data_IF_183514337577
#
_entry.id   IF_183514337577
#
_cell.length_a   1.000
_cell.length_b   1.000
_cell.length_c   1.000
_cell.angle_alpha   90.00
_cell.angle_beta   90.00
_cell.angle_gamma   90.00
#
_symmetry.space_group_name_H-M   'P 1'
#
loop_
_entity.id
_entity.type
_entity.pdbx_description
1 polymer ?
#
# COMPACT_ATOMS: atom_id res chain seq x y z
N UNK A 1 18.04 -65.93 19.96
CA UNK A 1 19.19 -64.48 19.09
C UNK A 1 17.60 -63.37 18.79
N UNK A 2 17.65 -62.43 19.62
CA UNK A 2 16.82 -61.51 19.23
C UNK A 2 17.93 -60.08 18.42
N UNK A 3 16.80 -60.21 17.72
CA UNK A 3 17.87 -58.48 16.58
C UNK A 3 16.90 -57.10 17.28
N UNK A 4 18.09 -56.89 18.15
CA UNK A 4 17.74 -55.63 18.68
C UNK A 4 17.80 -54.19 17.04
N UNK A 5 16.54 -53.81 16.90
CA UNK A 5 15.96 -53.13 15.85
C UNK A 5 16.86 -51.99 16.69
N UNK A 6 17.76 -50.98 16.25
CA UNK A 6 18.05 -49.58 16.71
C UNK A 6 17.39 -48.94 15.97
N UNK A 7 16.41 -48.06 16.57
CA UNK A 7 15.94 -46.79 16.44
C UNK A 7 16.92 -45.76 15.48
N UNK A 8 16.68 -45.54 14.15
CA UNK A 8 17.45 -44.32 14.19
C UNK A 8 17.19 -43.00 14.37
N UNK A 9 17.77 -42.15 14.81
CA UNK A 9 17.30 -40.71 15.48
C UNK A 9 17.12 -39.95 14.12
N UNK A 10 15.85 -39.16 14.59
CA UNK A 10 15.22 -38.17 13.30
C UNK A 10 16.15 -37.24 13.02
N UNK A 11 16.49 -36.86 11.94
CA UNK A 11 17.40 -35.80 11.45
C UNK A 11 17.34 -34.57 11.90
N UNK A 12 17.99 -33.98 11.96
CA UNK A 12 17.54 -32.59 12.45
C UNK A 12 17.54 -31.62 11.29
N UNK A 13 15.99 -31.43 11.57
CA UNK A 13 15.74 -30.71 10.69
C UNK A 13 16.19 -29.20 10.62
N UNK A 14 17.21 -28.45 9.74
CA UNK A 14 17.95 -27.43 9.29
C UNK A 14 17.08 -26.50 8.90
N UNK A 15 16.13 -25.68 10.17
CA UNK A 15 15.13 -24.65 9.41
C UNK A 15 16.08 -23.51 8.49
N UNK A 16 15.92 -23.37 7.52
CA UNK A 16 16.61 -21.94 6.25
C UNK A 16 16.39 -21.04 7.30
N UNK A 17 17.67 -20.80 7.58
CA UNK A 17 17.56 -19.25 8.24
C UNK A 17 17.06 -18.42 6.86
N UNK A 18 16.05 -17.68 7.24
CA UNK A 18 15.32 -16.37 6.75
C UNK A 18 16.24 -15.25 6.71
N UNK A 19 16.50 -15.06 5.39
CA UNK A 19 17.17 -13.54 5.20
C UNK A 19 16.24 -12.41 5.22
N UNK A 20 14.95 -12.16 5.56
CA UNK A 20 14.29 -11.32 5.74
C UNK A 20 12.94 -11.79 6.40
N UNK A 21 12.48 -10.84 7.03
CA UNK A 21 10.64 -11.39 7.39
C UNK A 21 10.18 -11.68 6.38
N UNK A 22 9.76 -11.09 5.29
CA UNK A 22 9.37 -11.15 4.02
C UNK A 22 9.84 -12.72 3.81
N UNK A 23 10.49 -13.21 4.40
CA UNK A 23 10.71 -14.82 3.62
C UNK A 23 10.62 -16.19 4.71
N UNK A 24 9.58 -15.37 5.71
CA UNK A 24 8.41 -15.83 6.47
C UNK A 24 7.24 -16.03 6.08
N UNK A 25 6.58 -17.03 6.54
CA UNK A 25 5.09 -17.27 6.47
C UNK A 25 4.32 -17.81 7.97
N UNK A 26 3.08 -17.63 8.02
CA UNK A 26 2.03 -18.09 9.40
C UNK A 26 0.65 -18.31 8.41
N UNK A 27 0.68 -19.23 9.44
CA UNK A 27 -1.01 -19.70 9.40
C UNK A 27 -2.20 -18.54 10.08
N UNK A 28 -2.84 -18.45 9.27
CA UNK A 28 -4.49 -17.29 9.80
C UNK A 28 -5.03 -18.20 10.95
N UNK A 29 -5.47 -17.25 11.57
CA UNK A 29 -6.81 -17.60 12.63
C UNK A 29 -7.80 -18.46 11.38
N UNK A 30 -8.05 -18.49 10.31
CA UNK A 30 -8.79 -18.88 9.51
C UNK A 30 -8.20 -20.72 8.75
N UNK A 31 -6.68 -20.98 8.85
CA UNK A 31 -6.34 -21.62 8.61
C UNK A 31 -5.39 -22.18 7.19
N UNK A 32 -5.24 -20.55 6.66
CA UNK A 32 -5.04 -20.38 5.69
C UNK A 32 -3.43 -19.79 5.87
N UNK A 33 -2.58 -20.74 4.66
CA UNK A 33 -0.83 -20.05 5.35
C UNK A 33 -0.67 -18.77 4.38
N UNK A 34 -0.13 -17.78 5.43
CA UNK A 34 0.02 -16.47 4.90
C UNK A 34 1.22 -15.79 4.56
N UNK A 35 1.83 -16.22 3.20
CA UNK A 35 3.25 -16.20 3.14
C UNK A 35 3.36 -14.03 3.45
N UNK A 36 4.43 -13.94 3.76
CA UNK A 36 5.14 -12.91 4.37
C UNK A 36 5.36 -11.61 3.43
N UNK A 37 5.86 -12.90 2.16
CA UNK A 37 6.47 -11.40 0.76
C UNK A 37 4.89 -10.71 0.18
N UNK A 38 3.94 -11.02 0.53
CA UNK A 38 2.29 -10.58 -0.14
C UNK A 38 2.76 -9.00 0.61
N UNK A 39 3.53 -8.88 1.77
CA UNK A 39 3.31 -7.76 2.31
C UNK A 39 4.94 -6.72 2.34
N UNK A 40 5.33 -7.39 1.30
CA UNK A 40 6.69 -6.47 0.51
C UNK A 40 6.45 -5.63 -0.66
N UNK A 41 5.41 -6.25 -1.56
CA UNK A 41 5.15 -6.06 -2.81
C UNK A 41 4.81 -4.31 -3.09
N UNK A 42 3.60 -3.90 -2.02
CA UNK A 42 3.07 -2.96 -2.21
C UNK A 42 3.87 -1.36 -1.82
N UNK A 43 4.64 -1.46 -1.16
CA UNK A 43 5.73 -0.13 -1.39
C UNK A 43 6.68 0.11 -1.94
N UNK A 44 7.44 -0.95 -2.24
CA UNK A 44 8.55 -0.96 -3.00
C UNK A 44 7.56 -0.33 -4.72
N UNK A 45 7.14 -1.51 -4.56
CA UNK A 45 6.14 -1.57 -6.01
C UNK A 45 5.73 0.05 -6.55
N UNK A 46 4.90 0.01 -5.63
CA UNK A 46 4.10 1.84 -5.69
C UNK A 46 4.46 2.99 -5.65
N UNK A 47 5.78 2.73 -4.81
CA UNK A 47 6.84 4.22 -4.82
C UNK A 47 7.48 4.04 -6.11
N UNK A 48 7.84 3.00 -6.81
CA UNK A 48 8.84 2.67 -8.04
C UNK A 48 8.18 3.32 -8.85
N UNK A 49 6.89 2.62 -9.03
CA UNK A 49 6.06 2.71 -10.24
C UNK A 49 5.36 3.96 -10.11
N UNK A 50 5.05 4.69 -9.20
CA UNK A 50 4.55 6.28 -9.09
C UNK A 50 5.72 7.41 -9.62
N UNK A 51 7.39 7.31 -9.14
CA UNK A 51 8.10 7.59 -9.77
C UNK A 51 8.28 7.05 -11.66
N UNK A 52 8.23 6.33 -12.23
CA UNK A 52 7.76 6.06 -13.74
C UNK A 52 6.62 6.66 -13.86
N UNK A 53 5.76 6.85 -13.79
CA UNK A 53 4.06 7.76 -14.03
C UNK A 53 4.90 9.01 -14.25
N UNK A 54 5.43 9.44 -13.22
CA UNK A 54 5.56 10.59 -12.97
C UNK A 54 6.34 11.23 -14.34
N UNK A 55 7.77 10.58 -14.05
CA UNK A 55 8.63 10.71 -14.97
C UNK A 55 8.39 11.06 -16.43
N UNK A 56 7.38 9.80 -16.61
CA UNK A 56 6.79 9.41 -17.91
C UNK A 56 6.10 10.45 -18.50
N UNK A 57 5.50 11.39 -17.73
CA UNK A 57 4.53 12.15 -18.36
C UNK A 57 4.91 13.97 -17.09
N UNK A 58 5.87 14.66 -17.66
CA UNK A 58 6.14 15.41 -17.18
C UNK A 58 5.92 16.52 -17.57
N UNK A 59 5.47 17.77 -16.32
CA UNK A 59 4.17 18.63 -16.76
C UNK A 59 2.88 18.35 -16.81
N UNK A 60 2.54 17.23 -17.01
CA UNK A 60 1.07 16.64 -17.62
C UNK A 60 0.57 15.65 -16.36
N UNK A 61 1.24 14.81 -16.00
CA UNK A 61 1.04 14.22 -14.63
C UNK A 61 1.68 14.92 -13.25
N UNK A 62 0.89 15.13 -12.17
CA UNK A 62 1.23 15.55 -10.94
C UNK A 62 0.83 14.71 -10.03
N UNK A 63 1.71 13.97 -9.74
CA UNK A 63 1.28 12.77 -8.33
C UNK A 63 1.96 13.29 -6.73
N UNK A 64 0.69 13.21 -6.25
CA UNK A 64 1.00 13.81 -5.04
C UNK A 64 0.74 12.43 -3.57
N UNK A 65 1.65 12.27 -2.72
CA UNK A 65 1.74 11.38 -2.06
C UNK A 65 1.66 11.96 -0.67
N UNK A 66 0.53 11.17 0.19
CA UNK A 66 0.28 12.03 1.88
C UNK A 66 0.45 10.54 2.53
N UNK A 67 1.40 10.54 3.11
CA UNK A 67 1.52 9.50 4.18
C UNK A 67 0.66 9.13 5.82
N UNK A 68 0.09 8.29 5.99
CA UNK A 68 -0.81 7.94 6.35
C UNK A 68 -0.47 6.43 7.57
N UNK A 69 -0.69 6.72 8.90
CA UNK A 69 -0.60 5.62 9.78
C UNK A 69 -1.26 4.99 10.53
N UNK A 70 -2.84 5.00 9.91
CA UNK A 70 -4.35 4.67 9.98
C UNK A 70 -4.16 3.02 10.18
N UNK A 71 -3.67 2.35 8.79
CA UNK A 71 -3.35 1.66 8.39
C UNK A 71 -2.49 0.71 9.17
N UNK A 72 -2.26 -0.25 10.25
CA UNK A 72 -1.85 -1.27 10.90
C UNK A 72 -0.55 -0.66 11.71
N UNK A 73 -0.35 0.94 11.39
CA UNK A 73 0.64 1.32 12.54
C UNK A 73 1.77 0.96 11.63
N UNK A 74 1.74 0.94 10.24
CA UNK A 74 2.84 1.35 9.43
C UNK A 74 3.93 2.30 8.98
N UNK A 75 3.47 3.60 9.40
CA UNK A 75 3.99 4.41 9.02
C UNK A 75 4.07 5.59 10.17
N UNK A 76 5.19 4.92 11.00
CA UNK A 76 5.45 5.74 12.79
C UNK A 76 6.36 6.68 12.52
N UNK A 77 7.31 6.65 11.58
CA UNK A 77 8.39 7.97 11.48
C UNK A 77 7.37 9.01 11.42
N UNK A 78 8.42 9.73 11.77
CA UNK A 78 8.24 11.77 12.18
C UNK A 78 7.86 11.95 10.56
N UNK A 79 7.43 12.98 10.25
CA UNK A 79 7.69 13.72 9.20
C UNK A 79 8.92 13.97 8.19
N UNK A 80 9.92 14.17 8.91
CA UNK A 80 11.36 14.29 8.96
C UNK A 80 12.09 13.29 8.50
N UNK A 81 11.78 12.08 8.89
CA UNK A 81 12.51 10.69 8.63
C UNK A 81 11.93 10.17 7.63
N UNK A 82 10.80 10.22 7.05
CA UNK A 82 10.31 9.67 5.76
C UNK A 82 10.76 9.54 5.11
N UNK A 83 11.59 10.41 4.11
CA UNK A 83 12.44 10.93 3.09
C UNK A 83 13.61 9.96 3.52
N UNK A 84 14.04 9.77 4.82
CA UNK A 84 15.58 8.78 5.27
C UNK A 84 15.19 7.24 4.97
N UNK A 85 14.16 7.14 5.43
CA UNK A 85 13.44 5.78 5.29
C UNK A 85 12.86 5.26 4.15
N UNK A 86 12.35 6.40 3.07
CA UNK A 86 12.46 5.93 1.87
C UNK A 86 13.74 6.14 1.08
N UNK A 87 14.77 6.09 1.44
CA UNK A 87 16.30 6.11 0.92
C UNK A 87 17.03 5.02 1.30
N UNK A 88 16.88 4.86 2.00
CA UNK A 88 17.80 4.02 3.19
C UNK A 88 17.18 2.76 3.36
N UNK A 89 15.91 2.32 3.99
CA UNK A 89 15.19 1.08 4.10
C UNK A 89 14.67 0.40 3.36
N UNK A 90 13.25 1.69 2.77
CA UNK A 90 12.46 0.84 1.67
C UNK A 90 11.48 1.51 1.12
N UNK A 91 11.52 1.75 -0.06
CA UNK A 91 12.17 1.14 -1.43
C UNK A 91 13.98 0.73 -0.84
N UNK A 92 14.85 1.62 -0.22
CA UNK A 92 15.97 1.57 0.22
C UNK A 92 16.78 1.73 -1.53
N UNK A 93 17.96 1.62 -1.25
CA UNK A 93 18.76 1.71 -2.56
C UNK A 93 19.16 2.84 -2.85
N UNK A 94 19.04 4.12 -2.40
CA UNK A 94 18.74 5.15 -2.89
C UNK A 94 18.04 6.04 -3.50
N UNK A 95 16.58 5.09 -3.45
CA UNK A 95 15.66 5.49 -3.83
C UNK A 95 14.84 7.20 -2.95
N UNK A 96 14.36 7.95 -3.91
CA UNK A 96 13.86 9.32 -4.11
C UNK A 96 12.73 9.73 -4.81
N UNK A 97 11.92 9.72 -3.78
CA UNK A 97 10.53 10.12 -4.54
C UNK A 97 10.86 11.76 -5.74
N UNK A 98 10.42 11.38 -7.00
CA UNK A 98 10.26 12.60 -7.72
C UNK A 98 9.05 13.17 -7.89
N UNK A 99 8.01 13.38 -7.00
CA UNK A 99 7.04 13.78 -7.05
C UNK A 99 6.89 14.02 -5.32
N UNK A 100 5.70 15.26 -5.13
CA UNK A 100 5.95 15.70 -4.09
C UNK A 100 4.85 14.35 -2.79
N UNK A 101 5.81 15.01 -1.71
CA UNK A 101 5.00 14.26 -0.33
C UNK A 101 4.70 15.42 0.91
N UNK A 102 3.51 15.18 1.06
CA UNK A 102 3.14 15.95 2.22
C UNK A 102 3.36 15.54 3.42
N UNK A 103 3.16 16.20 4.43
CA UNK A 103 3.28 15.82 5.99
C UNK A 103 2.26 14.67 6.47
N UNK A 104 2.10 13.80 7.53
CA UNK A 104 1.42 13.11 7.60
C UNK A 104 -0.20 13.35 7.78
N UNK A 105 -1.24 12.98 7.36
CA UNK A 105 -2.37 13.00 7.47
C UNK A 105 -2.98 11.78 7.89
N UNK A 106 -4.02 12.24 8.81
CA UNK A 106 -5.56 11.38 8.63
C UNK A 106 -6.10 11.64 7.45
N UNK A 107 -6.96 10.02 6.55
CA UNK A 107 -7.30 9.66 5.47
C UNK A 107 -9.07 9.59 6.08
N UNK A 108 -8.91 8.66 6.81
CA UNK A 108 -10.98 8.49 8.00
C UNK A 108 -10.75 8.92 8.97
N UNK A 109 -12.20 8.92 9.82
CA UNK A 109 -12.54 9.61 10.86
C UNK A 109 -12.79 10.75 10.91
N UNK A 110 -12.64 11.27 12.34
CA UNK A 110 -13.07 12.60 12.75
C UNK A 110 -12.18 13.53 11.83
N UNK A 111 -10.83 13.53 12.07
CA UNK A 111 -9.68 14.48 11.53
C UNK A 111 -9.38 13.94 9.95
N UNK A 112 -10.57 13.55 9.04
CA UNK A 112 -10.05 13.40 8.11
C UNK A 112 -9.45 14.76 7.59
N UNK A 113 -8.64 14.80 6.79
CA UNK A 113 -8.03 15.80 5.86
C UNK A 113 -8.62 16.07 4.83
N UNK A 114 -8.91 17.44 4.57
CA UNK A 114 -10.11 18.22 3.40
C UNK A 114 -9.78 17.66 2.21
N UNK A 115 -9.02 17.24 1.57
CA UNK A 115 -8.49 16.10 0.35
C UNK A 115 -9.47 15.58 0.09
N UNK A 116 -9.18 14.41 1.00
CA UNK A 116 -9.58 12.86 1.31
C UNK A 116 -11.10 13.13 1.52
N UNK A 117 -11.55 14.26 2.59
CA UNK A 117 -12.95 14.40 2.28
C UNK A 117 -13.77 14.65 1.43
N UNK A 118 -13.25 15.65 0.21
CA UNK A 118 -13.84 15.80 -0.92
C UNK A 118 -13.62 14.63 -2.18
N UNK A 119 -12.60 13.58 -1.73
CA UNK A 119 -12.02 12.77 -2.80
C UNK A 119 -12.80 11.79 -2.58
N UNK A 120 -13.19 11.09 -1.22
CA UNK A 120 -14.46 10.20 -0.89
C UNK A 120 -15.65 10.51 -1.29
N UNK A 121 -15.88 12.06 -0.84
CA UNK A 121 -17.68 12.46 -1.15
C UNK A 121 -18.33 11.81 -2.49
N UNK A 122 -16.69 12.07 -3.40
CA UNK A 122 -16.81 12.59 -5.14
C UNK A 122 -17.05 11.04 -5.57
N UNK A 123 -16.10 9.82 -4.91
CA UNK A 123 -15.83 8.60 -5.38
C UNK A 123 -15.53 7.61 -4.12
N UNK A 124 -16.77 7.59 -3.59
CA UNK A 124 -16.95 7.01 -2.13
C UNK A 124 -16.69 5.52 -2.51
N UNK A 125 -16.23 4.91 -3.28
CA UNK A 125 -15.52 3.45 -3.32
C UNK A 125 -14.82 2.94 -4.45
N UNK A 126 -13.57 2.18 -4.42
CA UNK A 126 -12.87 1.92 -5.60
C UNK A 126 -13.74 1.25 -6.84
N UNK A 127 -13.33 1.48 -7.79
CA UNK A 127 -13.88 1.22 -9.15
C UNK A 127 -13.62 -0.28 -9.71
N UNK A 128 -12.51 -0.69 -8.75
CA UNK A 128 -11.87 -2.02 -9.07
C UNK A 128 -12.26 -3.21 -8.61
N UNK A 129 -12.54 -2.89 -7.25
CA UNK A 129 -12.80 -3.77 -6.15
C UNK A 129 -13.70 -3.21 -5.21
N UNK A 130 -14.63 -4.06 -4.32
CA UNK A 130 -15.61 -4.20 -3.72
C UNK A 130 -14.51 -4.34 -1.75
N UNK A 131 -14.43 -3.36 -1.32
CA UNK A 131 -13.25 -3.70 -0.02
C UNK A 131 -14.38 -3.38 0.93
N UNK A 132 -14.34 -4.58 1.44
CA UNK A 132 -14.80 -5.07 2.94
C UNK A 132 -13.85 -4.35 4.28
N UNK A 133 -14.34 -2.99 4.40
CA UNK A 133 -13.13 -2.18 5.74
C UNK A 133 -13.63 -3.19 6.85
N UNK A 134 -14.68 -4.31 7.12
CA UNK A 134 -15.12 -4.65 8.40
C UNK A 134 -14.13 -6.73 8.02
N UNK A 135 -13.56 -6.71 6.46
CA UNK A 135 -12.86 -8.16 7.08
C UNK A 135 -11.46 -8.10 8.40
N UNK A 136 -11.28 -6.89 8.63
CA UNK A 136 -10.46 -6.96 9.81
C UNK A 136 -10.55 -5.88 10.69
N UNK A 137 -11.14 -5.68 11.60
CA UNK A 137 -11.87 -4.98 12.42
C UNK A 137 -10.45 -4.52 13.76
N UNK A 138 -9.50 -5.45 13.66
CA UNK A 138 -8.81 -5.17 14.79
C UNK A 138 -7.92 -3.79 14.71
N UNK A 139 -7.77 -3.79 12.77
CA UNK A 139 -7.08 -2.89 12.09
C UNK A 139 -7.53 -1.06 11.67
N UNK A 140 -9.06 -0.99 12.49
CA UNK A 140 -9.89 0.28 12.68
C UNK A 140 -9.08 0.53 13.74
N UNK A 141 -8.27 2.24 13.20
CA UNK A 141 -8.02 2.71 14.36
C UNK A 141 -8.37 4.13 14.43
N UNK A 142 -9.66 4.24 13.52
CA UNK A 142 -10.30 5.21 13.41
C UNK A 142 -11.73 5.55 13.69
N UNK A 143 -12.66 6.44 13.94
CA UNK A 143 -13.85 6.59 14.45
C UNK A 143 -14.23 8.05 13.75
N UNK A 144 -15.48 8.21 13.61
CA UNK A 144 -16.49 7.27 12.70
C UNK A 144 -15.84 6.83 11.62
N UNK A 145 -16.66 5.74 11.93
CA UNK A 145 -16.42 4.43 10.39
C UNK A 145 -17.34 4.51 9.37
N UNK A 146 -17.37 5.02 8.10
CA UNK A 146 -17.70 5.07 6.98
C UNK A 146 -17.81 4.07 6.06
N UNK A 147 -19.08 3.96 5.20
CA UNK A 147 -18.69 2.93 4.17
C UNK A 147 -17.59 3.65 2.47
N UNK A 148 -17.46 5.08 3.00
CA UNK A 148 -16.53 5.71 1.74
C UNK A 148 -15.25 5.66 2.28
N UNK A 149 -14.59 5.21 3.62
CA UNK A 149 -12.88 5.12 3.89
C UNK A 149 -11.95 4.50 3.24
N UNK A 150 -10.99 4.50 3.31
CA UNK A 150 -9.74 4.26 2.58
C UNK A 150 -9.20 3.03 3.06
N UNK A 151 -9.36 1.86 2.24
CA UNK A 151 -9.37 0.22 2.88
C UNK A 151 -8.07 0.67 3.54
N UNK A 152 -6.79 0.75 3.03
CA UNK A 152 -5.59 0.25 3.21
C UNK A 152 -4.76 1.55 2.41
N UNK A 153 -3.50 1.23 3.14
CA UNK A 153 -2.11 2.14 2.08
C UNK A 153 -2.30 2.11 0.41
N UNK A 154 -1.55 2.86 -0.17
CA UNK A 154 -1.83 3.01 -1.45
C UNK A 154 -2.86 2.67 -2.20
N UNK A 155 -4.02 2.80 -1.76
CA UNK A 155 -5.41 3.89 -2.40
C UNK A 155 -4.96 4.97 -3.50
N UNK A 156 -5.30 4.90 -4.84
CA UNK A 156 -5.47 5.96 -5.73
C UNK A 156 -6.42 6.56 -5.82
N UNK A 157 -6.34 7.74 -6.04
CA UNK A 157 -7.43 8.84 -6.95
C UNK A 157 -6.64 9.18 -8.02
N UNK A 158 -7.64 9.64 -9.37
CA UNK A 158 -7.19 9.78 -10.62
C UNK A 158 -7.95 11.27 -10.15
N UNK A 159 -7.24 12.53 -10.68
CA UNK A 159 -8.27 13.67 -10.59
C UNK A 159 -7.78 14.27 -12.13
N UNK A 160 -8.83 14.66 -12.99
CA UNK A 160 -8.90 15.21 -14.09
C UNK A 160 -8.30 16.43 -14.23
N UNK A 161 -8.30 17.31 -14.91
CA UNK A 161 -7.23 18.22 -15.30
C UNK A 161 -8.24 19.86 -14.68
N UNK A 162 -9.24 18.88 -15.00
CA UNK A 162 -10.12 21.03 -14.32
C UNK A 162 -10.56 20.60 -12.94
N UNK A 163 -9.90 19.17 -12.17
CA UNK A 163 -9.88 19.09 -10.80
C UNK A 163 -10.77 18.29 -10.58
N UNK A 164 -11.76 17.60 -10.99
CA UNK A 164 -12.85 16.83 -10.80
C UNK A 164 -12.28 15.18 -10.88
N UNK A 165 -12.64 14.47 -9.89
CA UNK A 165 -12.43 13.60 -8.94
C UNK A 165 -12.50 12.33 -10.34
N UNK A 166 -12.11 11.68 -10.82
CA UNK A 166 -12.42 10.82 -12.18
C UNK A 166 -12.54 9.40 -11.84
N UNK A 167 -11.71 8.71 -10.75
CA UNK A 167 -11.49 7.06 -10.53
C UNK A 167 -10.52 7.12 -8.83
N UNK A 168 -11.16 6.24 -8.41
CA UNK A 168 -10.63 5.82 -7.12
C UNK A 168 -10.44 4.02 -7.03
N UNK A 169 -8.95 3.86 -6.93
CA UNK A 169 -8.55 2.14 -6.99
C UNK A 169 -8.12 1.60 -5.87
N UNK A 170 -8.20 0.44 -5.48
CA UNK A 170 -8.25 0.18 -4.65
C UNK A 170 -6.48 -0.27 -4.30
N UNK A 171 -5.84 -0.83 -3.46
CA UNK A 171 -4.46 -1.07 -2.87
C UNK A 171 -3.77 -1.87 -4.28
N UNK A 172 -4.76 -2.75 -4.31
CA UNK A 172 -4.36 -3.91 -5.56
C UNK A 172 -3.92 -3.62 -6.72
N UNK A 173 -4.49 -2.56 -7.27
CA UNK A 173 -4.31 -2.09 -8.79
C UNK A 173 -2.76 -1.39 -8.43
N UNK A 174 -1.82 -1.98 -8.91
CA UNK A 174 -0.66 -1.87 -9.37
C UNK A 174 -0.64 -0.13 -10.00
N UNK A 175 0.06 1.41 -9.65
CA UNK A 175 0.18 2.45 -10.56
C UNK A 175 0.48 2.73 -11.91
N UNK A 176 1.44 1.32 -12.63
CA UNK A 176 1.03 1.11 -14.02
C UNK A 176 0.44 0.82 -14.76
N UNK A 177 -0.88 0.00 -13.78
CA UNK A 177 -2.68 -0.24 -14.67
C UNK A 177 -3.38 1.06 -14.67
N UNK A 178 -3.23 2.22 -13.89
CA UNK A 178 -3.31 3.34 -13.99
C UNK A 178 -3.25 3.98 -15.67
N UNK A 179 -2.41 3.63 -16.06
CA UNK A 179 -1.92 3.99 -17.32
C UNK A 179 -2.74 4.84 -18.32
N UNK A 180 -3.72 3.89 -19.04
CA UNK A 180 -4.56 3.90 -19.70
C UNK A 180 -5.87 4.82 -19.48
N UNK A 181 -6.40 5.05 -18.40
CA UNK A 181 -6.89 6.16 -17.33
C UNK A 181 -6.44 7.65 -17.82
N UNK A 182 -4.93 7.61 -17.38
CA UNK A 182 -4.01 8.76 -17.01
C UNK A 182 -3.88 9.24 -18.63
N UNK A 183 -3.96 8.01 -19.53
CA UNK A 183 -3.68 9.03 -21.08
C UNK A 183 -4.78 9.25 -21.62
N UNK A 184 -6.17 8.73 -21.23
CA UNK A 184 -7.42 9.11 -21.47
C UNK A 184 -7.69 10.70 -21.17
N UNK A 185 -7.57 10.89 -19.77
CA UNK A 185 -7.78 12.26 -19.47
C UNK A 185 -6.70 13.23 -19.95
N UNK A 186 -5.14 12.94 -20.38
CA UNK A 186 -4.42 13.56 -21.17
C UNK A 186 -4.62 14.02 -22.09
N UNK A 187 -5.79 13.42 -23.63
CA UNK A 187 -5.97 13.60 -24.43
C UNK A 187 -7.28 14.52 -24.27
N UNK A 188 -7.72 14.57 -22.92
CA UNK A 188 -9.09 15.34 -22.75
C UNK A 188 -8.37 17.17 -21.91
N UNK A 189 -7.19 16.99 -21.86
CA UNK A 189 -6.34 18.24 -21.25
C UNK A 189 -6.27 19.24 -22.54
N UNK A 190 -6.45 20.40 -22.89
CA UNK A 190 -6.53 21.74 -24.03
C UNK A 190 -5.23 21.77 -23.41
#
# INVERSE_FOLDING_TARGET
MGAQRTAAAPAAMSIPIAKSFYDLSATSLQGERVDFNVFRGSTVRDYTQLNQLQARYPRRLVVLGFPCNQFGFQENSTNEEILSILKHVRPGGGFEPNFTLFQKCQVNGADTHPVFAYLKLHLPAPADEAVTLMSEPRFLAWSPIRRSDISWNFEKFLVGPEGEPFRRYSPRTAPAQLEPDVQRLLKLAK
#
